data_IF_070932621907
#
_entry.id   IF_070932621907
#
_cell.length_a   1.000
_cell.length_b   1.000
_cell.length_c   1.000
_cell.angle_alpha   90.00
_cell.angle_beta   90.00
_cell.angle_gamma   90.00
#
_symmetry.space_group_name_H-M   'P 1'
#
loop_
_entity.id
_entity.type
_entity.pdbx_description
1 polymer ?
#
# COMPACT_ATOMS: atom_id res chain seq x y z
N UNK A 1 -53.10 -25.92 40.65
CA UNK A 1 -51.81 -27.15 40.69
C UNK A 1 -51.35 -26.38 39.36
N UNK A 2 -51.95 -26.42 38.12
CA UNK A 2 -51.82 -26.23 36.87
C UNK A 2 -51.03 -25.04 36.50
N UNK A 3 -51.07 -23.78 36.64
CA UNK A 3 -50.87 -22.70 37.20
C UNK A 3 -49.42 -21.96 37.33
N UNK A 4 -49.39 -23.00 38.22
CA UNK A 4 -47.61 -23.01 39.22
C UNK A 4 -47.29 -23.48 38.40
N UNK A 5 -47.21 -24.51 38.01
CA UNK A 5 -46.46 -25.39 37.09
C UNK A 5 -45.75 -24.68 35.82
N UNK A 6 -46.61 -24.16 35.08
CA UNK A 6 -46.39 -23.30 33.60
C UNK A 6 -45.68 -21.97 33.51
N UNK A 7 -45.64 -21.05 35.26
CA UNK A 7 -44.50 -20.42 35.69
C UNK A 7 -43.35 -20.45 35.81
N UNK A 8 -43.31 -21.83 36.67
CA UNK A 8 -41.85 -22.34 36.73
C UNK A 8 -41.28 -22.47 35.38
N UNK A 9 -41.76 -23.55 34.97
CA UNK A 9 -41.46 -23.58 33.22
C UNK A 9 -40.95 -22.50 32.42
N UNK A 10 -41.71 -21.29 32.82
CA UNK A 10 -41.15 -19.96 31.93
C UNK A 10 -40.17 -19.34 32.33
N UNK A 11 -39.81 -19.69 34.15
CA UNK A 11 -39.13 -18.84 34.52
C UNK A 11 -37.47 -19.62 34.31
N UNK A 12 -37.68 -20.85 33.88
CA UNK A 12 -36.36 -21.52 34.23
C UNK A 12 -35.91 -21.28 32.33
N UNK A 13 -36.27 -20.43 31.48
CA UNK A 13 -35.91 -20.82 29.90
C UNK A 13 -35.31 -19.79 29.80
N UNK A 14 -35.42 -18.72 30.78
CA UNK A 14 -34.48 -17.69 30.30
C UNK A 14 -33.32 -16.79 31.28
N UNK A 15 -33.04 -18.12 31.86
CA UNK A 15 -31.79 -18.05 32.61
C UNK A 15 -30.73 -19.15 31.81
N UNK A 16 -31.02 -19.17 30.83
CA UNK A 16 -30.01 -20.24 30.53
C UNK A 16 -29.22 -19.77 28.89
N UNK A 17 -29.84 -18.37 28.70
CA UNK A 17 -29.09 -17.56 27.13
C UNK A 17 -27.79 -16.28 27.11
N UNK A 18 -27.00 -16.47 28.40
CA UNK A 18 -26.32 -16.09 28.28
C UNK A 18 -25.16 -16.37 27.80
N UNK A 19 -24.73 -17.14 26.43
CA UNK A 19 -23.30 -17.64 25.98
C UNK A 19 -22.84 -16.28 26.01
N UNK A 20 -21.59 -15.87 26.71
CA UNK A 20 -20.32 -15.47 26.41
C UNK A 20 -20.13 -14.92 24.91
N UNK A 21 -20.50 -13.93 24.07
CA UNK A 21 -19.93 -13.83 23.05
C UNK A 21 -18.53 -13.38 23.08
N UNK A 22 -17.49 -14.73 23.06
CA UNK A 22 -15.82 -14.35 22.35
C UNK A 22 -16.19 -13.87 21.61
N UNK A 23 -15.73 -12.63 21.41
CA UNK A 23 -15.00 -12.07 20.69
C UNK A 23 -13.48 -12.88 20.15
N UNK A 24 -13.08 -13.52 19.09
CA UNK A 24 -12.26 -13.91 18.59
C UNK A 24 -11.24 -12.93 18.53
N UNK A 25 -10.56 -12.31 19.05
CA UNK A 25 -9.85 -11.39 18.51
C UNK A 25 -8.35 -12.24 18.33
N UNK A 26 -8.73 -11.72 16.62
CA UNK A 26 -7.75 -12.53 15.56
C UNK A 26 -6.35 -11.60 16.28
N UNK A 27 -5.17 -12.38 16.78
CA UNK A 27 -3.78 -11.89 17.03
C UNK A 27 -3.71 -11.49 15.39
N UNK A 28 -3.70 -9.98 15.46
CA UNK A 28 -3.17 -9.39 13.99
C UNK A 28 -2.16 -9.53 14.07
N UNK A 29 -1.21 -9.03 14.97
CA UNK A 29 -0.04 -8.83 15.63
C UNK A 29 0.84 -9.95 14.81
N UNK A 30 0.48 -10.99 15.43
CA UNK A 30 0.95 -12.35 14.97
C UNK A 30 0.80 -12.98 13.68
N UNK A 31 -0.31 -12.43 12.97
CA UNK A 31 -0.47 -13.01 11.71
C UNK A 31 0.61 -11.76 10.85
N UNK A 32 1.42 -10.57 10.76
CA UNK A 32 1.73 -9.82 10.27
C UNK A 32 3.51 -9.86 10.64
N UNK A 33 3.93 -11.00 11.86
CA UNK A 33 5.06 -11.13 11.85
C UNK A 33 5.85 -11.52 10.73
N UNK A 34 5.72 -11.98 9.93
CA UNK A 34 6.42 -12.72 8.71
C UNK A 34 6.27 -11.65 7.81
N UNK A 35 5.02 -10.44 7.53
CA UNK A 35 5.41 -9.51 6.67
C UNK A 35 5.79 -8.41 7.12
N UNK A 36 7.15 -8.47 6.52
CA UNK A 36 8.28 -6.98 7.02
C UNK A 36 8.46 -5.99 5.56
N UNK A 37 8.71 -5.34 5.85
CA UNK A 37 9.49 -4.37 4.95
C UNK A 37 10.62 -4.30 5.45
N UNK A 38 11.89 -4.76 4.93
CA UNK A 38 13.21 -4.73 4.97
C UNK A 38 13.64 -3.66 4.22
N UNK A 39 13.79 -2.21 5.11
CA UNK A 39 14.54 -1.19 4.55
C UNK A 39 16.22 -1.53 4.20
N UNK A 40 16.52 -1.20 3.51
CA UNK A 40 18.17 -1.02 2.47
C UNK A 40 18.61 0.36 2.77
N UNK A 41 18.74 1.26 3.88
CA UNK A 41 18.77 2.55 4.00
C UNK A 41 19.89 2.56 3.26
N UNK A 42 20.81 3.58 2.54
CA UNK A 42 21.81 3.53 2.37
C UNK A 42 22.81 2.61 1.83
N UNK A 43 21.53 1.47 0.97
CA UNK A 43 22.39 0.76 -0.05
C UNK A 43 22.45 1.37 -1.51
N UNK A 44 23.49 1.33 -2.36
CA UNK A 44 23.11 1.44 -3.80
C UNK A 44 22.58 1.40 -5.01
N UNK A 45 21.35 2.12 -5.35
CA UNK A 45 20.06 0.90 -6.17
C UNK A 45 21.32 0.91 -7.50
N UNK A 46 21.06 -0.04 -8.24
CA UNK A 46 21.44 -0.73 -9.09
C UNK A 46 21.03 0.50 -10.81
N UNK A 47 21.71 1.48 -11.19
CA UNK A 47 21.28 2.35 -12.11
C UNK A 47 21.28 1.52 -13.54
N UNK A 48 21.90 0.66 -13.47
CA UNK A 48 21.85 -0.64 -14.85
C UNK A 48 20.79 -1.04 -15.62
N UNK A 49 19.94 -1.19 -14.38
CA UNK A 49 18.52 -1.66 -14.79
C UNK A 49 17.83 -1.03 -16.28
N UNK A 50 17.64 -2.43 -17.36
CA UNK A 50 17.21 -2.08 -18.44
C UNK A 50 15.10 -1.41 -18.32
N UNK A 51 15.09 -0.65 -19.06
CA UNK A 51 13.91 0.15 -18.89
C UNK A 51 13.49 0.65 -20.14
N UNK A 52 12.27 0.56 -20.25
CA UNK A 52 11.73 1.44 -21.56
C UNK A 52 10.97 2.71 -21.52
N UNK A 53 10.81 3.74 -22.16
CA UNK A 53 10.29 5.05 -21.04
C UNK A 53 8.90 5.24 -22.24
N UNK A 54 8.37 6.67 -22.03
CA UNK A 54 7.10 6.90 -22.82
C UNK A 54 7.01 7.07 -23.92
N UNK A 55 8.04 6.98 -24.54
CA UNK A 55 8.10 7.17 -26.39
C UNK A 55 8.18 6.29 -26.29
N UNK A 56 8.52 5.15 -25.72
CA UNK A 56 9.38 3.45 -26.52
C UNK A 56 10.92 3.65 -26.37
N UNK A 57 11.38 4.30 -26.29
CA UNK A 57 13.17 4.17 -26.37
C UNK A 57 13.75 3.27 -25.27
N UNK A 58 14.42 2.41 -25.46
CA UNK A 58 15.33 1.72 -24.40
C UNK A 58 16.16 2.90 -23.54
N UNK A 59 15.80 2.86 -22.51
CA UNK A 59 16.89 3.49 -21.28
C UNK A 59 17.08 2.84 -20.01
N UNK A 60 17.86 3.18 -19.40
CA UNK A 60 18.60 2.68 -17.91
C UNK A 60 17.82 3.90 -16.76
N UNK A 61 18.19 3.13 -15.93
CA UNK A 61 17.80 4.04 -14.40
C UNK A 61 18.55 5.32 -14.56
N UNK A 62 19.99 4.92 -14.93
CA UNK A 62 20.96 6.13 -14.55
C UNK A 62 20.99 7.06 -15.64
N UNK A 63 19.92 7.21 -17.14
CA UNK A 63 19.82 8.19 -17.62
C UNK A 63 18.45 9.20 -16.73
N UNK A 64 18.24 8.69 -15.44
CA UNK A 64 17.24 9.66 -14.90
C UNK A 64 18.19 10.28 -13.57
N UNK A 65 19.20 9.95 -13.10
CA UNK A 65 19.93 10.32 -11.75
C UNK A 65 21.06 10.67 -12.27
N UNK A 66 20.84 12.40 -11.96
CA UNK A 66 21.73 13.46 -12.40
C UNK A 66 22.35 13.61 -11.17
N UNK A 67 23.77 14.32 -10.91
CA UNK A 67 24.24 14.37 -9.55
C UNK A 67 24.07 15.36 -9.38
N UNK A 68 24.17 15.42 -7.71
CA UNK A 68 23.70 16.96 -6.75
C UNK A 68 21.69 16.79 -6.84
N UNK A 69 21.41 16.13 -7.48
CA UNK A 69 19.79 15.94 -7.36
C UNK A 69 19.21 14.82 -6.77
N UNK A 70 18.59 14.87 -5.70
CA UNK A 70 17.78 13.38 -5.06
C UNK A 70 16.92 13.33 -6.26
N UNK A 71 16.63 12.19 -6.46
CA UNK A 71 15.65 11.13 -7.13
C UNK A 71 14.79 10.72 -6.29
N UNK A 72 13.30 11.24 -6.44
CA UNK A 72 12.15 10.30 -5.72
C UNK A 72 11.73 9.25 -6.81
N UNK A 73 12.07 7.62 -6.45
CA UNK A 73 11.59 6.99 -6.97
C UNK A 73 10.11 6.67 -6.49
N UNK A 74 8.87 6.23 -7.41
CA UNK A 74 7.88 5.46 -7.24
C UNK A 74 7.98 4.32 -8.05
N UNK A 75 7.10 3.21 -7.63
CA UNK A 75 7.54 1.97 -7.86
C UNK A 75 5.46 1.99 -7.73
N UNK A 76 4.84 1.49 -8.90
CA UNK A 76 3.33 1.26 -9.51
C UNK A 76 3.16 0.61 -10.75
N UNK A 77 1.68 0.13 -10.52
CA UNK A 77 1.26 0.58 -12.20
C UNK A 77 0.35 1.12 -12.37
N UNK A 78 0.37 1.80 -13.35
CA UNK A 78 -0.45 2.83 -14.05
C UNK A 78 -1.96 1.83 -14.45
N UNK A 79 -2.49 0.61 -14.83
CA UNK A 79 -3.93 0.73 -14.29
C UNK A 79 -4.08 -0.02 -13.38
N UNK A 80 -3.37 0.50 -12.05
CA UNK A 80 -4.20 0.01 -10.85
C UNK A 80 -5.56 1.23 -10.33
N UNK A 81 -7.02 0.28 -10.04
CA UNK A 81 -8.06 0.97 -9.85
C UNK A 81 -7.99 1.77 -8.60
N UNK A 82 -7.07 2.25 -7.65
CA UNK A 82 -7.17 2.55 -6.61
C UNK A 82 -5.86 2.84 -5.88
N UNK A 83 -4.92 1.93 -5.54
CA UNK A 83 -3.91 2.24 -4.22
C UNK A 83 -2.83 3.39 -4.99
N UNK A 84 -2.54 3.04 -6.20
CA UNK A 84 -1.17 3.71 -6.89
C UNK A 84 -1.39 5.23 -7.52
N UNK A 85 -2.95 5.04 -7.67
CA UNK A 85 -3.35 6.57 -7.68
C UNK A 85 -3.69 7.43 -6.14
N UNK A 86 -3.90 6.49 -5.59
CA UNK A 86 -4.01 7.40 -3.97
C UNK A 86 -2.15 7.30 -3.53
N UNK A 87 -1.37 6.84 -4.18
CA UNK A 87 0.43 7.35 -4.31
C UNK A 87 0.82 8.11 -4.47
N UNK A 88 0.39 8.28 -6.32
CA UNK A 88 0.93 9.41 -6.40
C UNK A 88 0.42 10.91 -6.53
N UNK A 89 -1.37 10.87 -6.45
CA UNK A 89 -2.00 11.93 -5.91
C UNK A 89 -1.32 12.48 -4.38
N UNK A 90 -0.68 11.21 -3.30
CA UNK A 90 -0.12 11.69 -2.15
C UNK A 90 1.02 12.76 -2.35
N UNK A 91 1.96 11.66 -2.97
CA UNK A 91 3.09 12.30 -3.50
C UNK A 91 3.08 13.78 -3.93
N UNK A 92 2.11 13.67 -5.29
CA UNK A 92 2.13 15.69 -5.51
C UNK A 92 1.47 16.41 -4.99
N UNK A 93 0.51 16.21 -3.74
CA UNK A 93 0.31 17.16 -2.16
C UNK A 93 1.49 17.17 -1.53
N UNK A 94 2.26 16.15 -1.15
CA UNK A 94 3.25 16.34 -0.60
C UNK A 94 4.20 17.37 -0.89
N UNK A 95 4.59 17.43 -1.91
CA UNK A 95 5.68 18.17 -3.17
C UNK A 95 5.01 19.75 -3.30
N UNK A 96 3.23 20.03 -3.04
CA UNK A 96 3.04 21.18 -3.53
C UNK A 96 3.57 22.46 -2.70
N UNK A 97 3.90 22.44 -0.66
CA UNK A 97 4.05 23.04 -0.45
C UNK A 97 5.73 23.64 0.00
N UNK A 98 6.26 22.66 -1.22
CA UNK A 98 8.30 22.93 -1.44
C UNK A 98 8.16 23.63 -2.12
N UNK A 99 9.36 24.68 -1.55
CA UNK A 99 9.85 25.56 -2.46
C UNK A 99 11.00 25.30 -3.79
N UNK A 100 10.69 24.22 -4.02
CA UNK A 100 12.00 23.35 -4.98
C UNK A 100 11.03 23.03 -6.50
N UNK A 101 11.38 23.59 -7.50
CA UNK A 101 10.48 22.68 -8.63
C UNK A 101 11.34 21.34 -8.74
N UNK A 102 10.47 20.93 -9.50
CA UNK A 102 10.68 19.29 -10.22
C UNK A 102 11.59 19.44 -11.30
N UNK A 103 12.48 18.87 -11.32
CA UNK A 103 13.59 18.55 -12.70
C UNK A 103 14.81 20.05 -12.82
N UNK A 104 14.67 20.73 -11.88
CA UNK A 104 15.80 21.65 -11.76
C UNK A 104 16.22 21.18 -10.09
N UNK A 105 15.65 21.08 -9.00
CA UNK A 105 16.27 21.09 -7.83
C UNK A 105 16.01 19.29 -7.31
N UNK A 106 14.76 18.44 -7.99
CA UNK A 106 15.26 16.91 -7.57
C UNK A 106 14.10 17.01 -9.15
N UNK A 107 14.38 15.02 -9.11
CA UNK A 107 13.59 14.23 -10.05
C UNK A 107 12.46 13.41 -9.42
N UNK A 108 11.73 13.58 -10.30
CA UNK A 108 10.57 12.10 -9.95
C UNK A 108 10.59 11.56 -11.31
N UNK A 109 11.04 9.92 -10.75
CA UNK A 109 10.90 8.78 -11.51
C UNK A 109 9.81 7.93 -11.14
N UNK A 110 8.43 7.39 -12.18
CA UNK A 110 7.66 6.91 -11.70
C UNK A 110 7.69 4.93 -13.01
N UNK A 111 8.07 4.21 -12.27
CA UNK A 111 8.24 3.33 -12.88
C UNK A 111 6.86 1.60 -12.59
N UNK A 112 6.57 1.08 -13.81
CA UNK A 112 5.63 0.47 -13.60
C UNK A 112 6.72 -0.81 -13.24
N UNK A 113 6.07 -1.32 -12.16
CA UNK A 113 6.75 -2.96 -11.96
C UNK A 113 5.69 -4.82 -12.95
N UNK A 114 4.06 -3.64 -13.14
CA UNK A 114 3.66 -4.83 -14.04
C UNK A 114 4.19 -5.41 -15.17
N UNK A 115 4.07 -6.94 -15.66
CA UNK A 115 4.63 -7.12 -16.38
C UNK A 115 3.79 -7.29 -17.95
N UNK A 116 2.50 -7.04 -17.91
CA UNK A 116 1.71 -7.03 -18.90
C UNK A 116 1.58 -5.29 -19.09
N UNK A 117 1.94 -4.38 -18.55
CA UNK A 117 1.79 -3.40 -18.78
C UNK A 117 3.03 -2.72 -20.02
N UNK A 118 2.83 -1.76 -21.14
CA UNK A 118 3.49 -1.63 -21.68
C UNK A 118 3.54 0.39 -21.90
N UNK A 119 4.55 0.44 -22.47
CA UNK A 119 5.04 2.02 -22.07
C UNK A 119 4.05 3.03 -22.64
N UNK A 120 2.39 2.53 -23.68
CA UNK A 120 2.24 3.54 -24.26
C UNK A 120 0.84 3.60 -23.10
N UNK A 121 0.57 3.10 -21.68
CA UNK A 121 -0.29 3.77 -20.63
C UNK A 121 0.29 4.48 -19.80
N UNK A 122 1.94 4.86 -19.78
CA UNK A 122 2.56 5.60 -18.93
C UNK A 122 2.32 6.56 -19.12
#
# INVERSE_FOLDING_TARGET
MMRILITMLALGFTLGATLPAVAQIVDTEKSFQDVAFEQKLGEPVDLSLPFVDDEGNAVTLADYFHEGRPVILALVYFECPMLCNMVLNGTVRSLRPLTMDPSEDFEIVVVSFDPDEDYRIA
#
